data_IF_443804751359
#
_entry.id   IF_443804751359
#
_cell.length_a   1.000
_cell.length_b   1.000
_cell.length_c   1.000
_cell.angle_alpha   90.00
_cell.angle_beta   90.00
_cell.angle_gamma   90.00
#
_symmetry.space_group_name_H-M   'P 1'
#
loop_
_entity.id
_entity.type
_entity.pdbx_description
1 polymer ?
#
# COMPACT_ATOMS: atom_id res chain seq x y z
N UNK A 1 -46.49 -24.82 57.06
CA UNK A 1 -47.58 -26.38 57.06
C UNK A 1 -47.98 -27.17 56.21
N UNK A 2 -47.44 -28.18 55.91
CA UNK A 2 -47.75 -29.38 54.83
C UNK A 2 -47.60 -29.42 54.08
N UNK A 3 -46.23 -29.85 53.39
CA UNK A 3 -46.24 -31.51 53.23
C UNK A 3 -47.26 -31.67 51.71
N UNK A 4 -45.96 -32.46 51.25
CA UNK A 4 -46.88 -33.47 49.58
C UNK A 4 -45.89 -33.53 48.40
N UNK A 5 -45.02 -34.12 47.85
CA UNK A 5 -44.71 -35.40 47.72
C UNK A 5 -45.97 -35.77 46.22
N UNK A 6 -45.77 -36.49 44.93
CA UNK A 6 -44.87 -37.13 44.57
C UNK A 6 -45.15 -37.25 43.19
N UNK A 7 -44.03 -38.46 42.15
CA UNK A 7 -44.23 -39.21 41.53
C UNK A 7 -45.09 -38.80 40.17
N UNK A 8 -43.24 -39.69 38.78
CA UNK A 8 -43.47 -40.31 38.40
C UNK A 8 -43.95 -39.50 36.70
N UNK A 9 -43.24 -39.32 35.85
CA UNK A 9 -43.34 -40.58 34.60
C UNK A 9 -41.97 -40.66 33.89
N UNK A 10 -41.18 -41.83 33.41
CA UNK A 10 -40.40 -41.76 32.71
C UNK A 10 -40.27 -41.88 30.82
N UNK A 11 -39.71 -41.19 29.81
CA UNK A 11 -40.04 -41.33 28.65
C UNK A 11 -38.23 -41.52 28.65
N UNK A 12 -37.98 -42.43 27.94
CA UNK A 12 -36.57 -42.56 27.24
C UNK A 12 -36.79 -42.26 25.90
N UNK A 13 -35.69 -41.55 25.51
CA UNK A 13 -36.06 -41.16 23.76
C UNK A 13 -34.65 -40.81 23.71
N UNK A 14 -33.86 -42.38 22.61
CA UNK A 14 -32.71 -42.89 22.14
C UNK A 14 -32.49 -41.77 20.95
N UNK A 15 -31.10 -41.25 21.50
CA UNK A 15 -30.37 -40.49 20.30
C UNK A 15 -29.66 -40.91 19.68
N UNK A 16 -30.42 -41.01 18.06
CA UNK A 16 -29.37 -41.43 16.87
C UNK A 16 -28.11 -40.51 16.67
N UNK A 17 -27.22 -40.91 16.79
CA UNK A 17 -25.67 -39.63 16.34
C UNK A 17 -25.54 -40.54 14.99
N UNK A 18 -25.87 -39.52 14.05
CA UNK A 18 -25.23 -39.75 13.28
C UNK A 18 -24.14 -38.77 12.57
N UNK A 19 -22.91 -39.95 12.65
CA UNK A 19 -21.70 -38.91 12.51
C UNK A 19 -21.48 -39.30 10.88
N UNK A 20 -22.13 -38.02 9.88
CA UNK A 20 -21.55 -37.79 8.71
C UNK A 20 -21.13 -36.54 7.69
N UNK A 21 -20.02 -36.17 7.53
CA UNK A 21 -20.29 -34.67 7.40
C UNK A 21 -18.50 -34.08 7.33
N UNK A 22 -17.63 -35.11 7.05
CA UNK A 22 -16.05 -34.52 6.67
C UNK A 22 -16.25 -34.46 5.10
N UNK A 23 -16.95 -33.19 4.56
CA UNK A 23 -16.80 -32.40 3.41
C UNK A 23 -15.67 -31.38 3.40
N UNK A 24 -14.62 -32.40 2.89
CA UNK A 24 -13.48 -31.75 2.43
C UNK A 24 -14.24 -30.55 1.25
N UNK A 25 -13.99 -29.02 1.71
CA UNK A 25 -14.02 -28.01 0.54
C UNK A 25 -13.34 -28.36 -0.54
N UNK A 26 -13.33 -28.03 -1.82
CA UNK A 26 -12.19 -28.11 -2.98
C UNK A 26 -10.88 -27.18 -2.29
N UNK A 27 -10.11 -27.65 -1.97
CA UNK A 27 -8.79 -27.16 -2.06
C UNK A 27 -9.10 -26.12 -3.56
N UNK A 28 -8.94 -25.23 -3.49
CA UNK A 28 -8.66 -23.71 -4.57
C UNK A 28 -7.49 -24.07 -4.77
N UNK A 29 -7.15 -24.73 -6.56
CA UNK A 29 -6.14 -24.94 -6.88
C UNK A 29 -5.37 -23.63 -7.00
N UNK A 30 -4.17 -24.03 -6.64
CA UNK A 30 -3.85 -22.43 -6.85
C UNK A 30 -3.18 -22.17 -8.60
N UNK A 31 -3.94 -21.30 -8.80
CA UNK A 31 -3.06 -21.06 -9.78
C UNK A 31 -2.07 -20.75 -10.39
N UNK A 32 -1.24 -21.65 -11.94
CA UNK A 32 -0.52 -21.53 -12.00
C UNK A 32 1.08 -20.44 -11.62
N UNK A 33 1.75 -20.78 -11.41
CA UNK A 33 2.69 -19.58 -10.76
C UNK A 33 2.92 -18.85 -12.10
N UNK A 34 3.11 -18.11 -13.29
CA UNK A 34 3.42 -17.00 -13.84
C UNK A 34 4.73 -16.97 -13.46
N UNK A 35 5.96 -17.13 -14.82
CA UNK A 35 7.04 -16.72 -14.42
C UNK A 35 7.15 -15.51 -14.16
N UNK A 36 8.24 -15.14 -13.21
CA UNK A 36 8.16 -13.69 -12.69
C UNK A 36 9.81 -13.24 -13.52
N UNK A 37 9.30 -11.62 -13.90
CA UNK A 37 10.41 -11.69 -15.12
C UNK A 37 10.98 -10.08 -14.13
N UNK A 38 12.08 -10.15 -13.47
CA UNK A 38 12.73 -9.38 -12.66
C UNK A 38 13.50 -7.75 -13.61
N UNK A 39 12.76 -6.71 -13.21
CA UNK A 39 13.39 -5.80 -14.15
C UNK A 39 14.70 -4.78 -12.86
N UNK A 40 15.51 -4.30 -13.42
CA UNK A 40 16.44 -3.65 -12.66
C UNK A 40 16.39 -2.03 -12.98
N UNK A 41 15.57 -1.41 -12.11
CA UNK A 41 16.24 0.41 -12.38
C UNK A 41 17.30 0.85 -11.81
N UNK A 42 17.82 1.84 -12.60
CA UNK A 42 18.56 2.91 -12.59
C UNK A 42 17.88 3.69 -12.30
N UNK A 43 17.66 4.83 -11.17
CA UNK A 43 16.96 6.07 -11.03
C UNK A 43 17.86 6.64 -11.18
N UNK A 44 17.60 8.08 -12.15
CA UNK A 44 18.15 8.82 -12.57
C UNK A 44 18.93 10.08 -11.63
N UNK A 45 18.11 10.31 -10.64
CA UNK A 45 18.17 11.02 -9.34
C UNK A 45 18.28 10.08 -8.50
N UNK A 46 19.43 10.34 -7.01
CA UNK A 46 18.93 10.09 -5.82
C UNK A 46 18.52 10.82 -5.19
N UNK A 47 17.72 10.83 -3.78
CA UNK A 47 17.92 11.75 -2.95
C UNK A 47 18.10 11.60 -1.72
N UNK A 48 19.15 11.53 -1.14
CA UNK A 48 19.78 11.28 0.11
C UNK A 48 19.27 11.92 1.42
N UNK A 49 18.25 13.23 1.15
CA UNK A 49 17.54 13.57 1.71
C UNK A 49 15.93 14.28 2.16
N UNK A 50 15.39 14.12 3.30
CA UNK A 50 14.16 14.87 2.81
C UNK A 50 13.83 15.88 2.16
N UNK A 51 14.86 16.64 2.80
CA UNK A 51 14.96 18.70 2.13
C UNK A 51 14.86 18.54 0.40
N UNK A 52 15.87 17.52 -0.18
CA UNK A 52 15.70 17.21 -1.91
C UNK A 52 14.48 16.89 -2.00
N UNK A 53 14.13 15.41 -1.34
CA UNK A 53 12.75 14.91 -1.75
C UNK A 53 11.46 16.07 -1.94
N UNK A 54 11.73 16.98 -0.72
CA UNK A 54 11.14 17.91 -0.67
C UNK A 54 11.32 19.15 -1.54
N UNK A 55 12.30 19.93 -1.80
CA UNK A 55 12.29 20.61 -2.88
C UNK A 55 11.77 20.12 -4.67
N UNK A 56 12.17 18.68 -4.77
CA UNK A 56 11.38 18.61 -5.62
C UNK A 56 9.98 17.13 -6.35
N UNK A 57 9.44 17.56 -5.27
CA UNK A 57 8.00 17.13 -5.43
C UNK A 57 7.36 18.11 -5.93
N UNK A 58 6.24 17.94 -7.22
CA UNK A 58 5.15 18.40 -7.20
C UNK A 58 3.77 18.38 -6.16
N UNK A 59 4.08 17.32 -5.23
CA UNK A 59 3.08 16.71 -4.48
C UNK A 59 3.49 16.11 -3.46
N UNK A 60 3.21 16.20 -2.02
CA UNK A 60 3.49 15.51 -0.81
C UNK A 60 2.45 15.42 -0.62
N UNK A 61 1.96 13.73 -0.46
CA UNK A 61 0.55 13.58 0.30
C UNK A 61 1.06 12.02 1.06
N UNK A 62 -0.42 12.17 2.30
CA UNK A 62 -0.11 10.85 2.93
C UNK A 62 -1.98 10.37 2.75
N UNK A 63 -1.90 8.92 2.47
CA UNK A 63 -2.89 8.41 2.25
C UNK A 63 -2.69 7.00 2.27
N UNK A 64 -4.26 5.97 1.56
CA UNK A 64 -3.78 4.73 1.20
C UNK A 64 -4.03 4.34 -0.35
N UNK A 65 -3.40 2.98 -0.86
CA UNK A 65 -3.25 2.70 -2.02
C UNK A 65 -4.69 2.11 -1.86
N UNK A 66 -5.68 2.09 -2.99
CA UNK A 66 -6.91 1.56 -3.31
C UNK A 66 -6.90 0.37 -4.70
N UNK A 67 -7.51 0.45 -5.32
CA UNK A 67 -7.85 0.03 -6.54
C UNK A 67 -6.42 -0.05 -7.99
N UNK A 68 -6.06 -0.83 -8.54
CA UNK A 68 -4.66 -1.11 -9.65
C UNK A 68 -5.43 -1.56 -10.62
N UNK A 69 -4.71 -1.28 -11.70
CA UNK A 69 -4.83 -1.78 -12.81
C UNK A 69 -3.64 -1.67 -13.87
N UNK A 70 -3.29 -2.57 -14.54
CA UNK A 70 -1.99 -2.91 -15.32
C UNK A 70 -2.54 -1.75 -16.99
N UNK A 71 -1.76 -0.97 -16.80
CA UNK A 71 -1.18 -0.15 -18.16
C UNK A 71 0.18 -0.79 -18.85
N UNK A 72 0.40 -0.21 -20.21
CA UNK A 72 1.28 -0.13 -20.97
C UNK A 72 1.76 0.64 -21.14
N UNK A 73 3.26 1.03 -21.45
CA UNK A 73 4.07 2.37 -21.51
C UNK A 73 5.46 2.07 -22.72
N UNK A 74 5.46 2.02 -24.04
CA UNK A 74 6.71 1.67 -24.88
C UNK A 74 7.02 0.10 -24.48
N UNK A 75 6.00 -1.01 -24.48
CA UNK A 75 6.04 -1.77 -24.65
C UNK A 75 6.08 -2.47 -22.94
N UNK A 76 6.30 -1.46 -21.84
CA UNK A 76 6.86 -1.90 -20.69
C UNK A 76 5.22 -2.00 -19.99
N UNK A 77 5.28 -2.94 -18.92
CA UNK A 77 4.41 -3.26 -18.26
C UNK A 77 4.15 -1.94 -16.90
N UNK A 78 3.32 -1.44 -16.55
CA UNK A 78 3.34 -0.16 -15.25
C UNK A 78 1.84 -0.90 -15.17
N UNK A 79 1.96 -0.21 -13.23
CA UNK A 79 0.52 -0.43 -12.21
C UNK A 79 0.57 1.34 -11.94
N UNK A 80 -0.72 1.14 -12.49
CA UNK A 80 -1.60 2.85 -11.98
C UNK A 80 -2.45 1.98 -11.27
N UNK A 81 -2.12 2.72 -9.83
CA UNK A 81 -2.51 2.64 -8.52
C UNK A 81 -3.69 3.84 -8.02
N UNK A 82 -4.92 3.53 -7.42
CA UNK A 82 -5.67 4.60 -7.37
C UNK A 82 -5.19 5.06 -5.58
N UNK A 83 -4.64 6.15 -5.49
CA UNK A 83 -4.22 6.49 -4.30
C UNK A 83 -4.74 7.17 -3.49
N UNK A 84 -5.98 7.35 -2.04
CA UNK A 84 -6.96 8.20 -1.11
C UNK A 84 -5.95 8.94 -0.55
N UNK A 85 -6.06 9.90 -0.66
CA UNK A 85 -5.06 10.96 -0.49
C UNK A 85 -6.07 11.26 1.26
N UNK A 86 -5.75 11.13 2.27
CA UNK A 86 -6.00 11.59 3.36
C UNK A 86 -5.64 12.59 4.09
N UNK A 87 -4.29 13.19 3.36
CA UNK A 87 -3.80 14.74 3.46
C UNK A 87 -2.86 14.91 2.75
N UNK A 88 -3.02 16.56 1.92
CA UNK A 88 -2.24 17.30 1.52
C UNK A 88 -0.90 17.93 2.32
N UNK A 89 -0.28 17.90 2.13
CA UNK A 89 1.30 18.48 2.33
C UNK A 89 1.98 19.76 1.71
N UNK A 90 2.25 19.00 0.38
CA UNK A 90 2.93 20.11 -0.58
C UNK A 90 1.92 20.14 -2.19
N UNK A 91 1.20 21.09 -2.83
CA UNK A 91 0.74 20.71 -3.84
C UNK A 91 -0.46 20.50 -3.55
N UNK A 92 -1.57 20.52 -4.53
CA UNK A 92 -3.45 19.72 -3.86
C UNK A 92 -3.98 19.45 -5.31
N UNK A 93 -4.76 19.04 -5.08
CA UNK A 93 -5.92 18.65 -6.53
C UNK A 93 -7.30 19.56 -6.28
N UNK A 94 -7.60 20.09 -7.14
CA UNK A 94 -8.68 20.70 -7.59
C UNK A 94 -9.94 19.55 -7.64
N UNK A 95 -9.78 18.60 -8.31
CA UNK A 95 -10.66 17.26 -8.45
C UNK A 95 -11.09 16.21 -7.13
N UNK A 96 -10.74 16.77 -5.93
CA UNK A 96 -10.60 15.83 -4.97
C UNK A 96 -9.75 15.31 -4.07
N UNK A 97 -10.05 13.97 -3.69
CA UNK A 97 -8.75 13.38 -2.31
C UNK A 97 -8.29 12.04 -3.11
N UNK A 98 -8.45 11.88 -4.82
CA UNK A 98 -7.48 10.93 -5.41
C UNK A 98 -6.64 11.01 -6.45
N UNK A 99 -5.17 10.21 -5.70
CA UNK A 99 -4.66 10.81 -7.19
C UNK A 99 -4.34 9.31 -8.11
N UNK A 100 -4.12 9.39 -8.87
CA UNK A 100 -3.28 7.88 -9.21
C UNK A 100 -1.49 7.95 -9.09
N UNK A 101 -1.33 6.73 -9.14
CA UNK A 101 0.46 6.92 -8.67
C UNK A 101 0.60 5.41 -9.73
N UNK A 102 1.66 5.69 -10.09
CA UNK A 102 2.10 4.93 -11.11
C UNK A 102 3.34 4.49 -10.93
N UNK A 103 3.52 3.66 -10.93
CA UNK A 103 5.06 2.34 -10.61
C UNK A 103 5.22 1.19 -12.05
N UNK A 104 6.49 1.22 -12.31
CA UNK A 104 6.72 0.39 -13.19
C UNK A 104 6.70 -1.61 -12.80
N UNK A 105 6.03 -2.31 -13.54
CA UNK A 105 6.04 -3.37 -13.39
C UNK A 105 4.33 -3.58 -13.26
N UNK A 106 4.09 -4.95 -13.29
CA UNK A 106 2.77 -5.36 -13.12
C UNK A 106 2.68 -6.90 -13.97
N UNK A 107 1.40 -7.24 -14.02
CA UNK A 107 0.96 -8.77 -14.61
C UNK A 107 0.96 -7.98 -16.30
N UNK A 108 1.66 -8.65 -16.94
CA UNK A 108 1.73 -8.90 -18.81
C UNK A 108 1.85 -10.04 -19.21
N UNK A 109 1.23 -10.82 -20.13
CA UNK A 109 1.35 -11.83 -21.51
C UNK A 109 0.80 -13.22 -19.95
N UNK A 110 0.29 -12.71 -19.41
CA UNK A 110 0.95 -14.53 -17.91
C UNK A 110 1.86 -13.89 -17.15
N UNK A 111 2.67 -13.25 -17.37
CA UNK A 111 3.85 -12.90 -16.49
C UNK A 111 4.16 -11.71 -15.72
N UNK A 112 4.71 -11.92 -14.52
CA UNK A 112 4.88 -10.92 -13.22
C UNK A 112 6.12 -10.34 -13.83
N UNK A 113 5.84 -8.99 -13.49
CA UNK A 113 7.28 -8.26 -13.77
C UNK A 113 7.34 -7.12 -12.87
N UNK A 114 8.56 -7.24 -12.01
CA UNK A 114 8.67 -6.74 -10.53
C UNK A 114 10.13 -5.96 -10.86
N UNK A 115 10.03 -4.98 -9.83
CA UNK A 115 11.48 -4.28 -9.85
C UNK A 115 11.75 -4.91 -8.45
N UNK A 116 12.90 -5.30 -8.24
CA UNK A 116 13.24 -5.57 -7.29
C UNK A 116 13.42 -4.84 -5.55
N UNK A 117 13.86 -3.89 -6.09
CA UNK A 117 13.92 -2.55 -5.75
C UNK A 117 12.65 -1.65 -4.70
N UNK A 118 11.65 -1.87 -5.67
CA UNK A 118 10.88 -1.27 -5.95
C UNK A 118 9.27 -2.43 -5.68
N UNK A 119 9.40 -2.66 -4.77
CA UNK A 119 8.18 -3.60 -4.92
C UNK A 119 6.88 -3.28 -5.20
N UNK A 120 6.17 -3.01 -6.25
CA UNK A 120 4.39 -3.04 -6.16
C UNK A 120 3.66 -2.70 -4.89
N UNK A 121 3.52 -1.43 -4.67
CA UNK A 121 2.16 -1.16 -3.65
C UNK A 121 0.55 -2.32 -3.75
N UNK A 122 0.56 -2.74 -2.44
CA UNK A 122 -0.76 -3.11 -2.42
C UNK A 122 -2.27 -2.22 -1.95
N UNK A 123 -3.36 -2.90 -2.63
CA UNK A 123 -4.17 -2.13 -2.50
C UNK A 123 -4.29 -2.29 -0.20
N UNK A 124 -4.63 -0.83 0.34
CA UNK A 124 -5.09 -0.76 1.67
C UNK A 124 -3.46 -0.46 2.34
N UNK A 125 -2.74 -0.92 1.79
CA UNK A 125 -0.77 0.12 2.00
C UNK A 125 -1.27 1.27 2.46
N UNK A 126 -0.53 2.00 3.40
CA UNK A 126 -0.55 3.31 3.78
C UNK A 126 1.10 3.78 3.99
N UNK A 127 0.62 4.82 2.92
CA UNK A 127 1.98 5.55 2.75
C UNK A 127 2.27 7.26 2.65
N UNK A 128 3.29 8.06 3.49
CA UNK A 128 3.92 9.24 2.93
C UNK A 128 4.63 9.01 1.47
N UNK A 129 4.31 9.75 0.25
CA UNK A 129 4.69 10.08 -1.18
C UNK A 129 5.26 11.41 -1.15
N UNK A 130 6.03 11.36 -2.00
CA UNK A 130 6.85 12.33 -2.22
C UNK A 130 6.49 11.81 -4.03
N UNK A 131 5.63 13.02 -4.48
CA UNK A 131 5.70 12.64 -6.00
C UNK A 131 5.86 13.79 -7.08
N UNK A 132 6.50 13.96 -8.39
CA UNK A 132 6.75 14.35 -9.63
C UNK A 132 5.15 13.97 -10.55
N UNK A 133 4.90 14.68 -10.83
CA UNK A 133 3.79 15.11 -11.87
C UNK A 133 3.89 14.57 -13.74
N UNK A 134 3.66 13.74 -13.70
CA UNK A 134 3.78 13.27 -15.02
C UNK A 134 2.34 13.60 -16.38
N UNK A 135 2.72 13.76 -17.50
CA UNK A 135 1.68 13.85 -17.96
C UNK A 135 0.21 13.28 -17.94
N UNK A 136 -1.16 13.74 -17.59
CA UNK A 136 -1.94 13.63 -17.78
C UNK A 136 -2.41 12.88 -16.15
N UNK A 137 -2.23 13.88 -15.42
CA UNK A 137 -2.64 13.87 -14.12
C UNK A 137 -2.08 12.70 -13.50
N UNK A 138 -0.87 12.33 -13.88
CA UNK A 138 -0.33 10.78 -13.12
C UNK A 138 0.70 10.66 -12.44
N UNK A 139 1.44 10.80 -11.34
CA UNK A 139 2.39 10.82 -10.44
C UNK A 139 3.00 9.77 -10.21
N UNK A 140 4.32 9.88 -10.15
CA UNK A 140 5.78 9.02 -9.77
C UNK A 140 5.74 9.64 -8.48
N UNK A 141 6.38 8.31 -7.91
CA UNK A 141 7.52 8.24 -7.16
C UNK A 141 8.65 8.66 -7.10
N UNK A 142 9.20 10.16 -6.54
CA UNK A 142 10.28 10.05 -6.63
C UNK A 142 11.29 9.56 -6.43
N UNK A 143 12.61 9.10 -7.54
CA UNK A 143 13.64 8.07 -7.26
C UNK A 143 12.98 6.54 -6.77
N UNK A 144 11.83 6.24 -7.48
CA UNK A 144 11.00 4.91 -7.56
C UNK A 144 10.61 4.65 -5.85
N UNK A 145 11.27 3.87 -5.19
CA UNK A 145 11.35 3.49 -3.76
C UNK A 145 11.50 4.51 -2.72
N UNK A 146 12.11 5.69 -2.91
CA UNK A 146 12.77 6.29 -2.60
C UNK A 146 11.71 7.45 -2.00
N UNK A 147 10.75 8.06 -2.61
CA UNK A 147 9.51 9.27 -2.54
C UNK A 147 8.40 8.02 -1.99
N UNK A 148 8.55 7.12 -1.48
CA UNK A 148 7.45 6.27 -1.26
C UNK A 148 8.00 5.95 0.41
N UNK A 149 7.85 6.60 1.60
CA UNK A 149 7.68 5.80 2.75
C UNK A 149 6.43 5.16 2.88
N UNK A 150 6.52 4.08 3.27
CA UNK A 150 5.54 3.16 4.22
C UNK A 150 5.07 3.32 5.61
N UNK A 151 3.93 3.17 6.20
CA UNK A 151 3.46 3.79 7.24
C UNK A 151 3.00 2.63 8.02
N UNK A 152 3.23 2.21 8.87
CA UNK A 152 2.58 1.14 9.78
C UNK A 152 1.70 1.13 10.48
N UNK A 153 0.53 0.08 11.10
CA UNK A 153 -0.40 0.54 12.07
C UNK A 153 -0.13 1.05 13.14
N UNK A 154 0.91 0.78 13.44
CA UNK A 154 1.32 1.46 15.05
C UNK A 154 1.43 3.17 14.98
N UNK A 155 1.87 3.84 13.08
CA UNK A 155 1.88 4.86 12.86
C UNK A 155 3.51 5.31 12.50
N UNK A 156 4.04 4.11 13.26
CA UNK A 156 5.85 4.55 12.58
C UNK A 156 6.19 4.16 11.13
N UNK A 157 7.00 4.66 10.64
CA UNK A 157 7.50 4.91 8.75
C UNK A 157 8.55 4.50 9.06
N UNK A 158 8.98 3.37 7.44
CA UNK A 158 9.39 2.65 7.22
C UNK A 158 10.26 3.35 5.68
N UNK A 159 11.58 3.26 5.46
CA UNK A 159 11.92 3.24 3.79
C UNK A 159 11.93 1.67 3.37
N UNK A 160 11.81 1.46 2.45
CA UNK A 160 11.84 0.77 1.40
C UNK A 160 13.45 0.65 0.74
N UNK A 161 13.16 -1.00 0.66
CA UNK A 161 14.78 -1.44 0.45
C UNK A 161 15.40 -0.77 -0.65
N UNK A 162 15.24 -0.28 -1.69
CA UNK A 162 15.74 0.44 -2.87
C UNK A 162 16.13 1.40 -2.45
N UNK A 163 15.67 2.41 -1.21
CA UNK A 163 15.59 3.76 -1.38
C UNK A 163 17.03 4.35 -1.49
N UNK A 164 17.28 5.74 -2.37
CA UNK A 164 18.47 6.25 -1.80
C UNK A 164 18.68 7.51 -0.74
N UNK A 165 17.82 7.12 -0.10
CA UNK A 165 17.32 8.36 1.54
C UNK A 165 18.23 7.74 2.30
N UNK A 166 19.56 8.53 2.52
CA UNK A 166 20.50 8.08 3.87
C UNK A 166 19.91 8.57 5.47
N UNK A 167 19.51 9.84 4.98
CA UNK A 167 19.13 10.39 6.24
C UNK A 167 18.30 9.67 7.28
N UNK A 168 18.20 9.56 8.93
CA UNK A 168 17.47 9.41 9.95
C UNK A 168 16.08 9.82 9.59
N UNK A 169 15.20 8.81 9.27
CA UNK A 169 13.48 9.43 9.34
C UNK A 169 13.33 9.67 10.94
N UNK A 170 12.21 10.57 10.92
CA UNK A 170 11.49 10.63 12.27
C UNK A 170 10.83 9.84 12.47
N UNK A 171 10.32 9.01 13.41
CA UNK A 171 10.07 7.51 14.23
C UNK A 171 8.24 7.32 13.88
N UNK A 172 7.82 8.56 13.84
CA UNK A 172 6.44 8.54 13.87
C UNK A 172 5.53 9.60 12.86
N UNK A 173 5.02 8.86 11.87
CA UNK A 173 4.08 9.71 11.00
C UNK A 173 3.94 10.98 10.91
N UNK A 174 3.30 11.30 12.51
CA UNK A 174 3.34 12.60 12.81
C UNK A 174 4.12 13.76 12.65
N UNK A 175 5.13 13.07 13.27
CA UNK A 175 6.72 14.06 13.70
C UNK A 175 7.41 13.85 11.95
N UNK A 176 6.95 13.15 11.33
CA UNK A 176 7.85 12.81 9.67
C UNK A 176 6.79 14.20 9.10
N UNK A 177 5.19 14.46 8.93
CA UNK A 177 4.72 15.10 8.54
C UNK A 177 4.98 16.38 8.78
N UNK A 178 5.34 16.73 10.53
CA UNK A 178 5.37 17.96 10.35
C UNK A 178 6.98 18.62 10.09
N UNK A 179 8.02 17.82 10.13
CA UNK A 179 9.26 18.04 9.61
C UNK A 179 9.21 18.43 8.19
N UNK A 180 7.93 17.33 7.26
CA UNK A 180 8.15 17.92 6.06
C UNK A 180 7.21 19.49 6.02
N UNK A 181 6.32 19.69 7.04
CA UNK A 181 5.84 20.69 6.34
C UNK A 181 6.76 21.53 7.09
N UNK A 182 7.59 22.20 7.54
CA UNK A 182 8.87 22.65 8.21
C UNK A 182 9.14 22.94 7.56
N UNK A 183 10.13 22.33 6.43
CA UNK A 183 10.91 22.21 5.16
C UNK A 183 10.09 22.35 3.93
N UNK A 184 8.97 22.14 3.93
CA UNK A 184 7.49 22.99 3.03
C UNK A 184 7.68 24.48 2.86
N UNK A 185 7.82 25.03 3.89
CA UNK A 185 7.75 26.65 4.62
C UNK A 185 8.66 27.04 4.63
N UNK A 186 9.72 26.27 4.92
CA UNK A 186 11.15 27.12 4.83
C UNK A 186 11.42 27.28 3.26
N UNK A 187 11.50 26.71 2.34
CA UNK A 187 11.37 26.70 0.74
C UNK A 187 10.90 27.66 -0.04
N UNK A 188 9.77 28.44 1.02
CA UNK A 188 8.89 29.21 0.57
C UNK A 188 9.44 30.94 0.57
N UNK A 189 10.58 30.52 1.63
CA UNK A 189 10.79 31.88 2.16
C UNK A 189 12.61 32.47 1.48
N UNK A 190 12.54 31.39 0.50
CA UNK A 190 14.06 31.84 0.06
C UNK A 190 13.80 32.70 -1.26
#
# INVERSE_FOLDING_TARGET
MRIRSAICAVIAATAIISSTGCSAGPSAAEGPQGDTIQLHASWAKGYPTLKQLVADSDAIVRGAFAGQKTTQVDGLPYTDTTFVVSQWIKGSSVGGNEIVVRQTGGQMDGKQYVVESDPLAKPGDQALLYLEKTPGDIYAALGGPTGRLAVQRDGSVAKLKGTSLTEPLPSSITNLVQTTKKTVASQRTK
#
